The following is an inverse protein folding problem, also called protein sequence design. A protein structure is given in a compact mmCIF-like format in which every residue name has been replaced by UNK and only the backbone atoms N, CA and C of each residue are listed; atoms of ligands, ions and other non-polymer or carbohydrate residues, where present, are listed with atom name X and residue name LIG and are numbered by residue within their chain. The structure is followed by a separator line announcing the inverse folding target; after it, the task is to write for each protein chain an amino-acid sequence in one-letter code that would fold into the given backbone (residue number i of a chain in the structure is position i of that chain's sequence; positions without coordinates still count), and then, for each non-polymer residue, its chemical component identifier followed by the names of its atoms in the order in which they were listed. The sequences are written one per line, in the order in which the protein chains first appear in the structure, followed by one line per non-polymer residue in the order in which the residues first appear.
data_IF_910616004881
#
_entry.id   IF_910616004881
#
_cell.length_a   1.000
_cell.length_b   1.000
_cell.length_c   1.000
_cell.angle_alpha   90.00
_cell.angle_beta   90.00
_cell.angle_gamma   90.00
#
_symmetry.space_group_name_H-M   'P 1'
#
loop_
_entity.id
_entity.type
_entity.pdbx_description
1 polymer ?
#
# COMPACT_ATOMS: atom_id res chain seq x y z
N UNK A 1 -30.04 -16.53 22.97
CA UNK A 1 -29.92 -15.66 23.98
C UNK A 1 -29.27 -14.72 23.38
N UNK A 2 -30.11 -13.25 22.11
CA UNK A 2 -29.18 -12.53 21.81
C UNK A 2 -28.62 -11.29 22.36
N UNK A 3 -27.31 -11.57 23.27
CA UNK A 3 -26.72 -10.12 23.56
C UNK A 3 -26.78 -9.63 23.05
N UNK A 4 -27.08 -7.89 22.83
CA UNK A 4 -26.44 -7.20 21.67
C UNK A 4 -24.85 -7.49 21.79
N UNK A 5 -24.41 -7.11 20.60
CA UNK A 5 -22.92 -7.88 20.13
C UNK A 5 -22.76 -6.07 20.51
N UNK A 6 -21.21 -6.37 20.72
CA UNK A 6 -20.39 -5.09 20.83
C UNK A 6 -19.54 -5.16 19.64
N UNK A 7 -19.38 -3.61 19.42
CA UNK A 7 -18.86 -3.21 18.01
C UNK A 7 -17.48 -4.37 17.69
N UNK A 8 -16.91 -4.75 18.77
CA UNK A 8 -15.36 -5.55 19.05
C UNK A 8 -15.22 -6.06 20.40
N UNK A 9 -14.54 -7.24 20.20
CA UNK A 9 -14.22 -7.60 21.19
C UNK A 9 -12.57 -8.29 21.60
N UNK A 10 -12.20 -8.08 23.03
CA UNK A 10 -10.76 -8.71 22.53
C UNK A 10 -10.79 -10.48 22.94
N UNK A 11 -9.56 -10.77 22.52
CA UNK A 11 -9.58 -12.48 22.49
C UNK A 11 -10.20 -12.98 23.74
N UNK A 12 -9.72 -12.12 25.23
CA UNK A 12 -9.99 -12.74 26.52
C UNK A 12 -11.52 -12.37 26.42
N UNK A 13 -12.41 -11.49 26.23
CA UNK A 13 -13.61 -11.39 26.33
C UNK A 13 -14.52 -12.44 25.04
N UNK A 14 -13.79 -12.43 24.10
CA UNK A 14 -14.61 -13.60 23.05
C UNK A 14 -14.02 -14.75 23.64
N UNK A 15 -13.37 -15.20 24.24
CA UNK A 15 -13.45 -16.31 24.87
C UNK A 15 -13.93 -16.61 26.08
N UNK A 16 -13.88 -16.06 27.27
CA UNK A 16 -15.31 -16.05 28.04
C UNK A 16 -16.72 -16.41 27.56
N UNK A 17 -16.96 -15.35 26.57
CA UNK A 17 -18.30 -15.53 25.77
C UNK A 17 -18.80 -16.71 25.55
N UNK A 18 -17.83 -17.52 24.71
CA UNK A 18 -17.91 -18.76 24.33
C UNK A 18 -17.80 -19.73 25.35
N UNK A 19 -17.04 -19.71 26.45
CA UNK A 19 -17.23 -20.84 27.33
C UNK A 19 -18.40 -20.50 28.62
N UNK A 20 -18.93 -19.61 28.62
CA UNK A 20 -20.19 -18.92 28.95
C UNK A 20 -21.33 -19.45 28.51
N UNK A 21 -21.30 -19.57 27.16
CA UNK A 21 -22.67 -20.46 25.89
C UNK A 21 -22.01 -22.10 25.64
N UNK A 22 -21.14 -21.97 25.54
CA UNK A 22 -20.25 -23.74 25.28
C UNK A 22 -19.73 -23.77 26.60
N UNK A 23 -20.00 -24.19 27.84
CA UNK A 23 -18.94 -24.88 28.90
C UNK A 23 -18.57 -25.81 28.79
N UNK A 24 -18.74 -26.68 27.89
CA UNK A 24 -18.09 -27.91 27.55
C UNK A 24 -16.94 -28.24 26.42
N UNK A 25 -17.13 -26.58 25.67
CA UNK A 25 -15.82 -26.13 24.99
C UNK A 25 -14.85 -25.71 25.47
N UNK A 26 -13.87 -26.32 25.71
CA UNK A 26 -12.48 -26.08 26.60
C UNK A 26 -11.60 -26.06 25.80
N UNK A 27 -11.46 -25.96 24.96
CA UNK A 27 -10.46 -26.22 23.73
C UNK A 27 -11.24 -24.59 22.91
N UNK A 28 -11.12 -24.05 23.42
CA UNK A 28 -11.61 -22.27 22.87
C UNK A 28 -11.14 -21.54 23.85
N UNK A 29 -10.20 -21.36 23.61
CA UNK A 29 -8.84 -20.38 23.74
C UNK A 29 -8.32 -19.19 22.92
N UNK A 30 -6.98 -18.59 23.12
CA UNK A 30 -6.31 -17.36 21.89
C UNK A 30 -6.34 -17.78 20.80
N UNK A 31 -5.82 -19.50 20.89
CA UNK A 31 -4.81 -20.14 19.54
C UNK A 31 -6.27 -20.22 18.40
N UNK A 32 -7.29 -20.85 19.20
CA UNK A 32 -8.57 -21.20 18.59
C UNK A 32 -8.91 -19.63 17.53
N UNK A 33 -9.05 -18.38 17.96
CA UNK A 33 -9.42 -17.47 17.14
C UNK A 33 -8.51 -17.03 16.61
N UNK A 34 -6.89 -17.18 16.31
CA UNK A 34 -5.82 -16.91 15.78
C UNK A 34 -6.01 -18.07 14.73
N UNK A 35 -6.10 -19.14 14.97
CA UNK A 35 -6.40 -20.15 14.02
C UNK A 35 -7.29 -20.18 13.02
N UNK A 36 -8.36 -19.34 13.18
CA UNK A 36 -9.59 -19.18 12.45
C UNK A 36 -9.44 -17.54 11.62
N UNK A 37 -8.68 -16.92 12.42
CA UNK A 37 -8.54 -15.22 11.56
C UNK A 37 -7.39 -15.82 10.30
N UNK A 38 -6.30 -16.69 11.08
CA UNK A 38 -5.21 -16.91 9.73
C UNK A 38 -5.98 -18.02 8.41
N UNK A 39 -7.27 -18.60 8.76
CA UNK A 39 -8.05 -19.25 7.24
C UNK A 39 -8.76 -17.79 6.74
N UNK A 40 -9.08 -17.14 7.58
CA UNK A 40 -9.85 -15.75 6.70
C UNK A 40 -11.41 -15.90 7.67
N UNK A 41 -11.49 -16.81 8.39
CA UNK A 41 -13.65 -17.08 8.79
C UNK A 41 -13.42 -15.61 9.78
N UNK A 42 -12.57 -15.32 10.55
CA UNK A 42 -12.76 -14.07 11.61
C UNK A 42 -11.87 -12.54 11.06
N UNK A 43 -11.92 -11.58 11.35
CA UNK A 43 -11.00 -10.59 10.98
C UNK A 43 -10.43 -10.55 12.48
N UNK A 44 -8.96 -9.90 12.30
CA UNK A 44 -8.46 -9.75 13.70
C UNK A 44 -8.00 -8.18 13.30
N UNK A 45 -8.37 -7.29 14.45
CA UNK A 45 -7.86 -5.83 14.22
C UNK A 45 -7.49 -5.16 15.43
N UNK A 46 -6.15 -4.26 15.28
CA UNK A 46 -5.60 -3.60 16.27
C UNK A 46 -6.34 -1.53 16.71
N UNK A 47 -6.03 -1.19 17.75
CA UNK A 47 -6.24 0.02 17.77
C UNK A 47 -4.98 0.74 17.10
N UNK A 48 -5.24 1.99 16.18
CA UNK A 48 -4.09 2.55 15.97
C UNK A 48 -3.14 2.89 17.08
N UNK A 49 -3.51 3.27 18.37
CA UNK A 49 -3.13 3.36 19.59
C UNK A 49 -3.32 2.62 20.72
N UNK A 50 -2.63 1.87 21.19
CA UNK A 50 -3.16 0.86 22.15
C UNK A 50 -2.94 1.07 23.36
N UNK A 51 -3.00 2.18 23.62
CA UNK A 51 -3.40 3.05 25.24
C UNK A 51 -5.13 3.64 24.93
N UNK A 52 -5.49 3.89 23.90
CA UNK A 52 -6.54 4.91 23.77
C UNK A 52 -6.69 5.77 24.47
N UNK A 53 -5.23 6.33 25.26
CA UNK A 53 -5.80 7.32 26.07
C UNK A 53 -5.95 8.77 25.46
N UNK A 54 -7.43 9.00 26.18
CA UNK A 54 -7.59 10.58 25.62
C UNK A 54 -6.36 11.65 25.10
N UNK A 55 -5.31 11.55 25.41
CA UNK A 55 -4.42 12.01 25.44
C UNK A 55 -3.22 12.33 24.72
N UNK A 56 -3.48 12.95 23.22
CA UNK A 56 -2.91 13.68 22.36
C UNK A 56 -1.57 12.94 22.25
N UNK A 57 -1.66 12.15 21.13
CA UNK A 57 -0.19 12.21 20.22
C UNK A 57 -0.71 12.41 18.66
N UNK A 58 -0.22 13.16 18.32
CA UNK A 58 -0.22 13.83 17.19
C UNK A 58 0.76 13.57 15.84
N UNK A 59 0.73 11.86 15.67
CA UNK A 59 1.99 11.39 14.96
C UNK A 59 1.25 10.23 14.14
N UNK A 60 1.17 9.56 13.24
CA UNK A 60 0.42 8.72 12.43
C UNK A 60 -0.13 9.03 11.18
N UNK A 61 0.16 7.74 10.07
CA UNK A 61 -0.58 7.90 8.89
C UNK A 61 -0.39 6.68 8.49
N UNK A 62 -0.91 6.26 7.16
CA UNK A 62 -0.88 5.16 6.72
C UNK A 62 0.05 5.68 5.34
N UNK A 63 0.72 4.14 5.08
CA UNK A 63 2.07 4.41 3.52
C UNK A 63 1.05 3.39 3.25
N UNK A 64 0.02 3.66 1.74
CA UNK A 64 -0.25 2.86 0.84
C UNK A 64 1.11 2.52 -0.37
N UNK A 65 1.44 1.05 0.18
CA UNK A 65 2.20 0.41 -1.37
C UNK A 65 1.79 1.19 -2.83
N UNK A 66 0.59 0.80 -3.07
CA UNK A 66 0.06 1.18 -4.41
C UNK A 66 -1.43 0.75 -4.82
N UNK A 67 -2.52 1.71 -5.18
CA UNK A 67 -3.30 0.96 -5.72
C UNK A 67 -3.20 0.65 -7.32
N UNK A 68 -3.88 -0.41 -8.31
CA UNK A 68 -3.63 -0.30 -9.64
C UNK A 68 -3.67 1.26 -10.71
N UNK A 69 -2.40 1.37 -10.83
CA UNK A 69 -2.78 2.28 -12.23
C UNK A 69 -4.14 2.38 -13.34
N UNK A 70 -5.22 2.93 -12.88
CA UNK A 70 -6.13 3.45 -13.93
C UNK A 70 -6.44 4.24 -14.49
N UNK A 71 -6.54 4.14 -16.01
CA UNK A 71 -6.66 5.43 -17.25
C UNK A 71 -8.23 6.13 -16.96
N UNK A 72 -8.66 5.44 -16.14
CA UNK A 72 -10.10 5.93 -16.17
C UNK A 72 -10.51 6.57 -14.84
N UNK A 73 -10.89 8.18 -15.18
CA UNK A 73 -10.92 9.10 -14.04
C UNK A 73 -12.31 8.53 -13.28
N UNK A 74 -13.11 8.01 -13.36
CA UNK A 74 -14.12 7.83 -12.72
C UNK A 74 -13.62 6.41 -11.46
N UNK A 75 -12.67 5.52 -12.02
CA UNK A 75 -12.29 4.88 -10.67
C UNK A 75 -11.47 5.40 -9.91
N UNK A 76 -10.36 6.42 -10.72
CA UNK A 76 -9.24 7.47 -9.86
C UNK A 76 -9.54 8.15 -9.15
N UNK A 77 -10.63 8.34 -8.94
CA UNK A 77 -11.83 9.77 -8.63
C UNK A 77 -12.16 8.85 -6.97
N UNK A 78 -12.92 7.33 -6.95
CA UNK A 78 -13.08 6.41 -6.22
C UNK A 78 -12.14 6.57 -5.27
N UNK A 79 -11.07 5.96 -5.91
CA UNK A 79 -9.56 5.58 -5.31
C UNK A 79 -8.98 6.99 -4.56
N UNK A 80 -9.25 7.98 -4.91
CA UNK A 80 -8.93 9.55 -4.45
C UNK A 80 -9.59 9.53 -2.56
N UNK A 81 -11.18 9.00 -3.12
CA UNK A 81 -12.10 9.40 -1.87
C UNK A 81 -11.62 7.92 -0.78
N UNK A 82 -11.15 7.04 -1.43
CA UNK A 82 -10.82 5.81 -0.68
C UNK A 82 -9.80 6.55 0.40
N UNK A 83 -8.63 6.80 -0.30
CA UNK A 83 -7.51 7.29 0.22
C UNK A 83 -7.74 8.65 1.35
N UNK A 84 -8.80 9.54 0.82
CA UNK A 84 -8.82 11.08 2.15
C UNK A 84 -9.76 10.52 2.90
N UNK A 85 -10.38 9.24 2.59
CA UNK A 85 -11.68 8.97 3.81
C UNK A 85 -10.40 7.80 4.75
N UNK A 86 -9.25 7.12 4.33
CA UNK A 86 -8.73 6.69 5.15
C UNK A 86 -7.66 7.21 5.89
N UNK A 87 -7.19 8.69 5.42
CA UNK A 87 -6.17 9.62 6.31
C UNK A 87 -7.42 10.34 7.09
N UNK A 88 -8.73 10.61 7.23
CA UNK A 88 -9.48 11.14 7.97
C UNK A 88 -9.63 10.17 9.62
N UNK A 89 -9.99 9.26 9.09
CA UNK A 89 -10.34 7.53 9.91
C UNK A 89 -8.82 7.17 10.71
N UNK A 90 -7.97 7.97 10.27
CA UNK A 90 -6.88 7.43 11.25
C UNK A 90 -6.29 8.46 11.92
N UNK A 91 -7.21 9.50 12.19
CA UNK A 91 -7.16 10.66 12.96
C UNK A 91 -7.80 10.54 13.79
N UNK A 92 -9.56 9.98 13.94
CA UNK A 92 -10.12 9.63 14.50
C UNK A 92 -9.85 8.72 15.98
N UNK A 93 -10.38 8.93 16.89
CA UNK A 93 -10.26 8.32 18.13
C UNK A 93 -10.58 6.86 18.26
N UNK A 94 -9.57 6.11 18.62
CA UNK A 94 -10.29 4.63 18.32
C UNK A 94 -10.58 4.09 17.13
N UNK A 95 -10.04 4.26 15.69
CA UNK A 95 -9.91 3.70 14.94
C UNK A 95 -9.30 2.62 14.98
N UNK A 96 -9.80 1.46 14.18
CA UNK A 96 -8.92 -0.08 14.26
C UNK A 96 -8.44 -0.36 12.76
N UNK A 97 -6.96 -0.83 12.62
CA UNK A 97 -6.39 -1.32 11.69
C UNK A 97 -6.53 -2.85 11.41
N UNK A 98 -6.67 -3.68 10.28
CA UNK A 98 -7.59 -4.11 10.14
C UNK A 98 -6.37 -5.29 9.76
N UNK A 99 -5.80 -6.40 10.36
CA UNK A 99 -4.39 -6.96 10.18
C UNK A 99 -4.73 -7.96 8.96
N UNK A 100 -3.55 -7.60 7.95
CA UNK A 100 -3.28 -9.02 7.18
C UNK A 100 -3.39 -10.03 7.17
N UNK A 101 -4.07 -11.48 7.19
CA UNK A 101 -3.79 -12.59 7.46
C UNK A 101 -2.40 -12.89 7.11
N UNK A 102 -1.68 -12.81 6.71
CA UNK A 102 -0.27 -13.50 6.41
C UNK A 102 0.51 -13.04 7.62
N UNK A 103 0.30 -11.72 8.91
CA UNK A 103 0.90 -11.57 9.16
C UNK A 103 0.45 -12.19 10.77
N UNK A 104 -0.77 -12.49 11.13
CA UNK A 104 -1.18 -12.85 11.80
C UNK A 104 -0.45 -14.65 12.39
N UNK A 105 0.10 -14.97 11.67
CA UNK A 105 0.74 -16.83 11.55
C UNK A 105 2.01 -16.09 12.65
N UNK A 106 2.73 -14.94 12.10
CA UNK A 106 3.96 -14.63 12.81
C UNK A 106 3.36 -14.36 14.21
N UNK A 107 2.36 -13.58 14.28
CA UNK A 107 1.75 -12.91 15.84
C UNK A 107 1.50 -14.43 16.66
N UNK A 108 0.92 -15.17 16.00
CA UNK A 108 0.51 -16.22 16.87
C UNK A 108 1.74 -17.12 17.35
N UNK A 109 2.85 -17.35 16.12
CA UNK A 109 3.86 -18.10 16.81
C UNK A 109 4.78 -17.32 17.88
N UNK A 110 5.07 -16.33 17.87
CA UNK A 110 6.34 -15.13 18.46
C UNK A 110 5.42 -14.62 19.50
N UNK A 111 4.12 -13.97 19.59
CA UNK A 111 2.99 -13.82 20.81
C UNK A 111 3.76 -11.70 20.31
N UNK A 112 4.85 -11.28 19.81
CA UNK A 112 4.45 -10.19 19.21
C UNK A 112 5.30 -10.08 17.68
N UNK A 113 4.92 -9.21 17.02
CA UNK A 113 5.73 -8.71 15.75
C UNK A 113 6.05 -7.31 15.83
N UNK A 114 7.07 -6.61 15.23
CA UNK A 114 7.29 -4.90 14.99
C UNK A 114 6.32 -4.78 13.96
N UNK A 115 5.38 -3.36 14.43
CA UNK A 115 5.17 -2.94 13.42
C UNK A 115 5.42 -2.54 12.15
N UNK A 116 6.81 -2.28 11.92
CA UNK A 116 7.69 -2.19 10.52
C UNK A 116 7.47 -2.92 9.55
N UNK A 117 7.05 -4.75 10.22
CA UNK A 117 6.98 -5.94 9.72
C UNK A 117 5.43 -5.89 9.19
N UNK A 118 4.29 -5.21 9.87
CA UNK A 118 3.02 -5.88 9.87
C UNK A 118 2.52 -4.82 8.39
N UNK A 119 1.25 -5.43 7.73
CA UNK A 119 1.08 -4.44 6.92
C UNK A 119 -1.02 -5.12 7.59
N UNK A 120 -1.78 -4.11 6.78
CA UNK A 120 -2.85 -4.19 6.69
C UNK A 120 -4.22 -3.96 5.49
N UNK A 121 -5.51 -4.64 5.67
CA UNK A 121 -5.88 -4.76 4.43
C UNK A 121 -7.21 -3.32 4.53
N UNK A 122 -7.33 -3.08 5.63
CA UNK A 122 -8.22 -1.87 5.35
C UNK A 122 -8.56 -1.60 6.83
N UNK A 123 -8.70 -0.01 6.83
CA UNK A 123 -9.42 0.57 8.58
C UNK A 123 -10.86 1.10 8.54
N UNK A 124 -11.11 0.59 9.76
CA UNK A 124 -12.77 0.59 10.59
C UNK A 124 -12.85 1.91 11.02
N UNK A 125 -13.88 2.63 10.72
CA UNK A 125 -14.30 3.97 11.69
C UNK A 125 -15.31 3.61 12.68
N UNK A 126 -15.28 3.98 13.87
CA UNK A 126 -15.74 3.45 14.83
C UNK A 126 -17.05 4.30 14.81
N UNK A 127 -16.40 5.78 14.71
CA UNK A 127 -17.43 7.65 14.64
C UNK A 127 -18.64 6.63 13.59
N UNK A 128 -18.11 6.04 12.46
CA UNK A 128 -19.16 6.01 10.97
C UNK A 128 -19.79 4.67 11.36
N UNK A 129 -19.41 3.99 11.62
CA UNK A 129 -18.96 2.43 11.97
C UNK A 129 -19.55 1.82 10.54
N UNK A 130 -18.18 1.67 9.73
CA UNK A 130 -17.50 1.43 8.87
C UNK A 130 -16.61 1.10 8.15
N UNK A 131 -16.36 0.28 7.40
CA UNK A 131 -15.10 0.10 6.73
C UNK A 131 -14.63 0.94 5.70
N UNK A 132 -13.52 1.43 5.86
CA UNK A 132 -13.15 2.54 4.62
C UNK A 132 -12.95 2.20 3.41
N UNK A 133 -12.46 1.24 3.57
CA UNK A 133 -12.03 0.46 2.05
C UNK A 133 -12.97 0.06 1.43
N UNK A 134 -14.32 0.15 0.70
CA UNK A 134 -15.24 -1.13 0.08
C UNK A 134 -14.67 -1.79 -0.94
N UNK A 135 -15.55 -3.31 -0.85
CA UNK A 135 -15.08 -4.14 -1.45
C UNK A 135 -14.62 -4.34 -3.03
N UNK A 136 -15.61 -3.33 -3.42
CA UNK A 136 -15.15 -2.84 -4.53
C UNK A 136 -13.68 -2.26 -5.11
N UNK A 137 -13.17 -1.52 -4.05
CA UNK A 137 -11.92 -1.04 -4.20
C UNK A 137 -10.60 -1.46 -3.75
N UNK A 138 -11.06 -3.22 -2.36
CA UNK A 138 -10.22 -3.50 -1.98
C UNK A 138 -9.42 -4.26 -3.06
N UNK A 139 -10.57 -4.60 -3.98
CA UNK A 139 -9.75 -5.63 -5.18
C UNK A 139 -8.46 -4.59 -5.89
N UNK A 140 -8.35 -3.44 -5.64
CA UNK A 140 -7.22 -2.95 -6.10
C UNK A 140 -6.01 -2.27 -5.15
N UNK A 141 -7.03 -2.48 -3.95
CA UNK A 141 -5.34 -1.95 -3.12
C UNK A 141 -4.67 -3.56 -3.08
N UNK A 142 -3.52 -3.55 -2.73
CA UNK A 142 -2.45 -4.68 -2.35
C UNK A 142 -2.83 -4.52 -0.17
N UNK A 143 -2.05 -3.60 -0.15
CA UNK A 143 -2.21 -3.56 1.62
C UNK A 143 -1.11 -2.42 1.72
N UNK A 144 -1.09 -1.90 2.66
CA UNK A 144 -0.95 -0.53 3.49
C UNK A 144 -0.16 -0.87 4.86
N UNK A 145 0.72 0.22 5.19
CA UNK A 145 1.71 0.31 6.51
C UNK A 145 0.78 1.29 7.64
N UNK A 146 1.28 1.36 8.53
CA UNK A 146 1.22 2.05 9.60
C UNK A 146 2.45 2.35 10.13
N UNK A 147 2.92 3.86 9.46
CA UNK A 147 3.59 4.41 10.10
C UNK A 147 3.50 5.27 11.13
N UNK A 148 4.15 5.44 12.43
CA UNK A 148 3.40 6.05 13.54
C UNK A 148 4.26 7.21 13.92
N UNK A 149 5.64 7.22 13.17
CA UNK A 149 6.31 8.59 13.31
C UNK A 149 6.27 9.66 12.64
N UNK A 150 5.43 9.33 11.26
CA UNK A 150 5.27 10.79 10.05
C UNK A 150 3.78 10.91 10.10
N UNK A 151 3.44 11.91 9.07
CA UNK A 151 2.11 12.37 8.92
C UNK A 151 2.00 12.43 7.41
N UNK A 152 0.01 12.72 7.13
CA UNK A 152 0.01 12.27 5.64
C UNK A 152 0.81 13.08 4.74
N UNK A 153 1.24 14.74 5.24
CA UNK A 153 1.25 15.44 4.73
C UNK A 153 2.38 15.11 3.99
N UNK A 154 3.39 14.53 4.50
CA UNK A 154 4.46 13.55 4.44
C UNK A 154 4.57 12.41 3.00
N UNK A 155 3.63 12.17 3.02
CA UNK A 155 3.04 11.44 1.71
C UNK A 155 2.48 11.26 0.66
N UNK A 156 1.62 12.70 0.96
CA UNK A 156 0.28 13.04 0.37
C UNK A 156 0.56 14.59 0.34
N UNK A 157 -0.23 15.10 -1.68
CA UNK A 157 -0.59 16.46 -1.55
C UNK A 157 -1.83 16.81 -1.81
N UNK A 158 -2.14 17.77 -1.68
CA UNK A 158 -3.70 18.16 -1.65
C UNK A 158 -3.81 18.32 -3.21
N UNK A 159 -5.28 17.93 -3.46
CA UNK A 159 -5.61 17.68 -5.03
C UNK A 159 -7.31 18.52 -5.01
N UNK A 160 -7.48 18.08 -6.26
CA UNK A 160 -9.28 18.54 -6.27
C UNK A 160 -9.80 18.09 -6.96
N UNK A 161 -10.81 17.38 -6.73
CA UNK A 161 -11.56 16.59 -7.78
C UNK A 161 -13.25 16.79 -7.70
N UNK A 162 -13.68 16.53 -8.94
CA UNK A 162 -14.84 16.68 -9.47
C UNK A 162 -15.74 15.44 -9.60
N UNK A 163 -16.82 15.15 -9.13
CA UNK A 163 -17.43 14.24 -9.29
C UNK A 163 -18.56 13.79 -10.61
N UNK A 164 -18.99 15.13 -10.71
CA UNK A 164 -19.57 15.13 -11.91
C UNK A 164 -18.93 15.73 -13.31
N UNK A 165 -18.00 15.89 -13.37
CA UNK A 165 -16.71 16.08 -14.71
C UNK A 165 -16.25 14.94 -14.77
N UNK A 166 -15.86 14.23 -13.18
CA UNK A 166 -14.62 13.18 -13.26
C UNK A 166 -13.39 13.54 -13.53
N UNK A 167 -12.86 14.88 -13.38
CA UNK A 167 -11.87 15.64 -13.42
C UNK A 167 -10.82 15.63 -11.94
N UNK A 168 -9.74 15.47 -12.46
CA UNK A 168 -8.65 15.48 -11.25
C UNK A 168 -7.61 16.64 -11.60
N UNK A 169 -7.54 17.65 -10.49
CA UNK A 169 -6.24 18.79 -10.32
C UNK A 169 -5.68 18.35 -9.30
N UNK A 170 -4.33 18.87 -10.07
CA UNK A 170 -2.95 18.90 -8.61
C UNK A 170 -2.91 20.11 -8.39
N UNK A 171 -2.52 20.50 -7.28
CA UNK A 171 -2.41 21.89 -6.59
C UNK A 171 -0.95 22.20 -7.28
N UNK A 172 0.03 21.54 -7.31
CA UNK A 172 1.36 22.01 -8.15
C UNK A 172 1.38 21.37 -9.92
N UNK A 173 1.48 22.18 -10.78
CA UNK A 173 2.13 21.37 -12.31
C UNK A 173 3.85 21.27 -12.18
N UNK A 174 4.24 20.33 -12.76
CA UNK A 174 5.22 20.01 -13.04
C UNK A 174 5.59 20.78 -14.04
N UNK A 175 5.22 21.43 -15.04
CA UNK A 175 5.57 21.95 -16.54
C UNK A 175 5.65 23.02 -16.26
N UNK A 176 4.83 23.81 -15.65
CA UNK A 176 5.18 24.75 -15.07
C UNK A 176 5.89 25.78 -14.07
N UNK A 177 6.41 24.65 -12.73
CA UNK A 177 6.02 24.94 -11.54
C UNK A 177 5.55 25.90 -10.74
N UNK A 178 4.18 25.94 -11.16
CA UNK A 178 3.02 27.20 -10.51
C UNK A 178 1.93 26.07 -9.63
N UNK A 179 1.66 26.78 -8.62
CA UNK A 179 0.47 26.14 -7.79
C UNK A 179 -0.59 26.76 -8.55
N UNK A 180 -1.71 25.80 -8.71
CA UNK A 180 -2.87 26.12 -9.44
C UNK A 180 -4.00 25.73 -8.39
N UNK A 181 -4.92 26.55 -8.36
CA UNK A 181 -6.19 26.41 -7.76
C UNK A 181 -6.96 26.19 -9.19
N UNK A 182 -8.40 25.40 -9.36
CA UNK A 182 -9.12 25.52 -10.56
C UNK A 182 -9.61 26.99 -10.37
N UNK A 183 -9.58 27.57 -11.44
CA UNK A 183 -10.43 28.94 -11.57
C UNK A 183 -12.26 28.50 -11.69
N UNK A 184 -12.56 29.55 -10.58
CA UNK A 184 -14.18 29.39 -11.22
C UNK A 184 -14.39 29.86 -12.60
N UNK A 185 -13.82 30.14 -13.64
CA UNK A 185 -14.30 30.27 -15.09
C UNK A 185 -14.56 29.27 -16.06
N UNK A 186 -14.75 27.94 -15.46
CA UNK A 186 -15.04 26.85 -15.68
C UNK A 186 -15.75 26.46 -14.69
N UNK A 187 -17.75 26.33 -15.13
CA UNK A 187 -18.82 26.36 -14.41
C UNK A 187 -18.66 24.84 -13.74
N UNK A 188 -17.77 24.21 -13.18
CA UNK A 188 -18.15 22.82 -11.94
C UNK A 188 -18.04 23.48 -10.50
N UNK A 189 -19.13 23.53 -10.11
CA UNK A 189 -19.68 24.09 -8.68
C UNK A 189 -19.77 22.96 -7.91
N UNK A 190 -18.78 21.84 -8.04
CA UNK A 190 -18.39 20.84 -7.00
C UNK A 190 -17.42 20.22 -7.07
N UNK A 191 -16.33 21.34 -6.70
CA UNK A 191 -14.86 20.78 -6.90
C UNK A 191 -14.95 20.30 -4.91
N UNK A 192 -14.36 19.29 -5.08
CA UNK A 192 -13.77 18.73 -3.34
C UNK A 192 -12.14 19.02 -3.67
N UNK A 193 -11.58 18.81 -2.24
CA UNK A 193 -10.97 18.86 -1.91
C UNK A 193 -10.66 17.63 -1.16
N UNK A 194 -9.12 16.56 -1.89
CA UNK A 194 -8.46 15.34 -1.40
C UNK A 194 -7.51 15.16 -1.39
N UNK A 195 -6.74 14.04 -0.81
CA UNK A 195 -5.20 13.67 -1.01
C UNK A 195 -5.20 12.78 -1.70
N UNK A 196 -3.85 12.93 -3.06
CA UNK A 196 -3.49 11.92 -3.11
C UNK A 196 -1.58 11.77 -3.43
N UNK A 197 -0.88 10.70 -3.51
CA UNK A 197 0.16 10.18 -3.19
C UNK A 197 1.14 11.35 -4.09
N UNK A 198 1.93 12.24 -2.82
CA UNK A 198 3.05 13.15 -3.64
C UNK A 198 3.97 12.59 -4.09
N UNK A 199 3.94 13.09 -5.52
CA UNK A 199 4.58 13.05 -6.95
C UNK A 199 6.18 13.84 -6.34
N UNK A 200 6.43 14.48 -5.25
CA UNK A 200 7.89 14.57 -4.76
C UNK A 200 7.83 14.06 -3.42
N UNK A 201 7.15 13.22 -3.19
CA UNK A 201 7.73 12.77 -1.64
C UNK A 201 9.22 11.76 -1.30
N UNK A 202 10.17 12.01 -0.76
CA UNK A 202 11.38 11.19 -0.83
C UNK A 202 11.37 10.20 -0.43
N UNK A 203 12.23 9.20 -0.59
CA UNK A 203 12.44 8.19 0.06
C UNK A 203 12.78 7.56 1.42
N UNK A 204 12.26 7.19 2.33
CA UNK A 204 11.77 7.46 3.61
C UNK A 204 12.58 6.16 4.37
N UNK A 205 13.55 5.76 4.90
CA UNK A 205 14.15 4.60 5.47
C UNK A 205 12.75 4.06 7.06
N UNK A 206 12.99 2.41 6.82
CA UNK A 206 12.15 2.24 7.61
C UNK A 206 11.95 3.10 9.20
N UNK A 207 13.57 2.89 9.79
CA UNK A 207 13.74 3.77 10.78
C UNK A 207 12.80 4.96 11.24
N UNK A 208 12.78 6.29 10.41
CA UNK A 208 12.66 7.20 9.81
C UNK A 208 10.77 7.03 10.17
N UNK A 209 10.13 6.49 9.50
CA UNK A 209 8.23 5.74 9.43
C UNK A 209 8.20 5.18 10.49
N UNK A 210 8.85 4.79 11.14
CA UNK A 210 8.16 3.67 12.64
C UNK A 210 9.30 3.70 13.40
N UNK A 211 8.57 3.69 14.48
CA UNK A 211 8.77 3.36 16.35
C UNK A 211 8.96 2.08 16.24
N UNK A 212 10.02 1.53 17.70
CA UNK A 212 10.26 0.69 17.75
C UNK A 212 9.18 -0.36 18.36
N UNK A 213 7.91 -0.25 18.05
CA UNK A 213 6.84 -0.49 18.69
C UNK A 213 6.46 -2.46 18.42
N UNK A 214 5.88 -3.03 19.30
CA UNK A 214 5.53 -4.16 18.51
C UNK A 214 4.16 -4.35 19.03
N UNK A 215 3.79 -4.98 18.43
CA UNK A 215 2.38 -5.23 18.05
C UNK A 215 1.99 -7.08 19.02
N UNK A 216 1.71 -6.93 20.02
CA UNK A 216 1.65 -8.01 20.94
C UNK A 216 -0.14 -8.60 20.50
N UNK A 217 0.16 -10.35 20.57
CA UNK A 217 -1.42 -10.56 20.75
C UNK A 217 -2.23 -9.87 21.85
N UNK A 218 -2.35 -9.69 23.06
CA UNK A 218 -3.45 -9.60 23.48
C UNK A 218 -3.79 -8.27 23.04
N UNK A 219 -3.46 -7.10 21.96
CA UNK A 219 -4.27 -6.22 21.88
C UNK A 219 -4.67 -6.58 20.41
N UNK A 220 -4.84 -7.64 20.05
CA UNK A 220 -5.85 -7.91 18.67
C UNK A 220 -7.67 -8.06 18.90
N UNK A 221 -8.34 -7.25 18.32
CA UNK A 221 -9.71 -7.15 18.88
C UNK A 221 -10.46 -8.09 17.62
N UNK A 222 -11.61 -9.05 18.19
CA UNK A 222 -12.59 -9.71 17.51
C UNK A 222 -14.08 -8.86 17.01
N UNK A 223 -14.18 -8.47 15.62
CA UNK A 223 -15.58 -7.83 15.49
C UNK A 223 -16.52 -8.93 15.89
N UNK A 224 -17.27 -8.30 16.80
CA UNK A 224 -18.77 -8.42 17.28
C UNK A 224 -19.58 -9.18 15.97
N UNK A 225 -19.58 -9.06 14.56
CA UNK A 225 -20.52 -9.33 13.79
C UNK A 225 -20.15 -11.11 13.67
N UNK A 226 -18.35 -11.32 13.65
CA UNK A 226 -17.91 -12.15 13.28
C UNK A 226 -17.84 -13.15 14.17
N UNK A 227 -17.94 -13.02 15.68
CA UNK A 227 -18.33 -13.17 16.47
C UNK A 227 -19.72 -13.97 16.42
N UNK A 228 -20.76 -13.07 16.06
CA UNK A 228 -21.98 -13.54 16.05
C UNK A 228 -22.09 -14.55 14.56
N UNK A 229 -21.84 -14.28 14.01
CA UNK A 229 -21.51 -15.58 12.98
C UNK A 229 -21.06 -17.22 13.51
N UNK A 230 -19.71 -16.78 14.21
CA UNK A 230 -19.17 -18.27 14.75
C UNK A 230 -20.29 -19.14 15.91
N UNK A 231 -20.85 -17.82 16.72
CA UNK A 231 -21.84 -18.42 17.38
C UNK A 231 -23.09 -19.09 16.99
N UNK A 232 -23.25 -18.94 15.90
CA UNK A 232 -24.54 -19.16 14.95
C UNK A 232 -24.37 -20.47 14.54
N UNK A 233 -22.90 -20.91 14.69
CA UNK A 233 -22.53 -22.06 13.68
C UNK A 233 -21.86 -21.72 12.10
N UNK A 234 -21.63 -20.53 11.89
CA UNK A 234 -20.79 -19.71 10.28
C UNK A 234 -19.68 -19.24 11.04
N UNK A 235 -19.46 -19.14 10.00
CA UNK A 235 -18.25 -18.18 9.18
C UNK A 235 -18.44 -17.14 8.11
N UNK A 236 -17.50 -16.28 8.21
CA UNK A 236 -17.01 -15.15 7.55
C UNK A 236 -16.46 -16.07 5.91
N UNK A 237 -17.14 -16.03 4.91
CA UNK A 237 -16.48 -16.27 3.56
C UNK A 237 -15.25 -15.71 3.52
N UNK A 238 -14.34 -16.14 3.88
CA UNK A 238 -12.84 -15.67 3.41
C UNK A 238 -12.80 -15.05 2.05
N UNK A 239 -12.51 -13.75 1.89
CA UNK A 239 -12.33 -13.55 0.78
C UNK A 239 -11.01 -13.70 0.18
N UNK A 240 -11.47 -14.61 -1.37
CA UNK A 240 -10.84 -14.75 -2.33
C UNK A 240 -10.11 -13.98 -2.76
N UNK A 241 -8.68 -13.65 -2.42
CA UNK A 241 -7.34 -12.79 -2.67
C UNK A 241 -7.02 -13.40 -3.44
N UNK A 242 -7.11 -13.55 -4.91
CA UNK A 242 -6.32 -13.78 -6.25
C UNK A 242 -4.66 -13.19 -5.48
N UNK A 243 -4.10 -14.58 -5.20
CA UNK A 243 -2.62 -14.13 -5.01
C UNK A 243 -2.05 -12.76 -4.57
N UNK A 244 -2.67 -11.93 -3.65
CA UNK A 244 -1.80 -10.67 -3.20
C UNK A 244 -0.71 -10.83 -2.16
N UNK A 245 -0.09 -11.74 -2.28
CA UNK A 245 1.04 -12.25 -1.75
C UNK A 245 1.80 -13.25 -2.76
N UNK A 246 3.32 -12.66 -3.53
CA UNK A 246 4.13 -13.34 -4.04
C UNK A 246 4.39 -14.40 -3.21
N UNK A 247 4.07 -15.28 -2.56
CA UNK A 247 4.77 -16.72 -2.34
C UNK A 247 6.38 -16.42 -1.25
N UNK A 248 6.35 -16.43 -0.29
CA UNK A 248 7.52 -16.87 0.25
C UNK A 248 8.23 -18.24 -0.44
N UNK A 249 8.89 -17.31 -1.54
CA UNK A 249 10.30 -17.92 -1.55
C UNK A 249 11.32 -17.01 -1.75
N UNK A 250 12.65 -17.17 -1.08
CA UNK A 250 13.97 -16.18 -0.48
C UNK A 250 14.09 -15.66 -2.33
N UNK A 251 13.95 -14.49 -2.81
CA UNK A 251 14.54 -13.47 -3.56
C UNK A 251 13.62 -12.14 -3.90
N UNK A 252 14.75 -10.97 -3.82
CA UNK A 252 14.65 -9.91 -3.84
C UNK A 252 13.61 -9.74 -4.60
N UNK A 253 12.15 -8.69 -4.37
CA UNK A 253 11.26 -8.59 -5.28
C UNK A 253 11.57 -6.65 -5.48
N UNK A 254 12.29 -6.12 -6.05
CA UNK A 254 12.09 -5.00 -6.61
C UNK A 254 11.30 -5.06 -7.82
N UNK A 255 10.45 -4.45 -8.50
CA UNK A 255 10.44 -4.03 -9.77
C UNK A 255 8.99 -5.25 -10.47
N UNK A 256 7.80 -4.34 -9.92
CA UNK A 256 6.85 -4.02 -10.93
C UNK A 256 5.99 -2.84 -10.70
N UNK A 257 6.40 -1.48 -10.51
CA UNK A 257 5.52 -0.32 -10.80
C UNK A 257 5.84 0.00 -12.51
N UNK A 258 5.26 0.02 -13.14
CA UNK A 258 5.69 0.38 -14.67
C UNK A 258 6.28 2.35 -14.40
N UNK A 259 7.46 2.03 -15.29
CA UNK A 259 8.53 3.24 -14.88
C UNK A 259 8.23 4.05 -15.37
N UNK A 260 8.29 5.54 -14.54
CA UNK A 260 8.24 7.00 -15.44
C UNK A 260 9.86 6.86 -15.95
N UNK A 261 10.32 8.23 -16.34
CA UNK A 261 11.21 8.78 -17.09
C UNK A 261 12.92 8.68 -17.17
N UNK A 262 13.03 8.51 -14.92
CA UNK A 262 13.78 8.41 -14.80
C UNK A 262 14.56 6.92 -15.34
N UNK A 263 14.33 5.75 -16.12
CA UNK A 263 14.86 4.78 -16.18
C UNK A 263 15.85 5.39 -17.73
N UNK A 264 15.83 6.64 -18.24
CA UNK A 264 16.77 6.55 -19.05
C UNK A 264 18.01 6.57 -19.06
N UNK A 265 18.73 6.98 -17.67
CA UNK A 265 19.99 6.40 -17.25
C UNK A 265 20.37 5.31 -17.25
N UNK A 266 19.46 4.12 -17.21
CA UNK A 266 19.52 2.86 -17.30
C UNK A 266 19.33 1.92 -18.31
N UNK A 267 19.04 1.83 -18.99
CA UNK A 267 19.11 1.99 -20.48
C UNK A 267 20.69 2.12 -21.16
N UNK A 268 20.61 3.39 -20.71
CA UNK A 268 22.37 4.18 -21.28
C UNK A 268 23.61 3.40 -20.52
N UNK A 269 23.28 3.12 -19.14
CA UNK A 269 24.26 2.26 -18.72
C UNK A 269 24.27 0.61 -19.41
N UNK A 270 23.52 0.33 -19.50
CA UNK A 270 23.05 -0.86 -19.97
C UNK A 270 23.91 -1.11 -21.32
N UNK A 271 23.21 0.01 -22.18
CA UNK A 271 23.87 0.14 -23.76
C UNK A 271 25.53 -0.11 -23.90
N UNK A 272 26.26 0.83 -22.28
CA UNK A 272 27.43 1.19 -22.32
C UNK A 272 28.16 -0.17 -21.60
N UNK A 273 27.54 -0.72 -21.00
CA UNK A 273 27.91 -2.06 -20.23
C UNK A 273 28.46 -3.32 -21.50
N UNK A 274 26.66 -3.41 -22.02
CA UNK A 274 27.24 -4.35 -23.54
C UNK A 274 28.12 -4.08 -24.24
N UNK A 275 28.09 -2.69 -24.58
CA UNK A 275 29.10 -2.24 -25.86
C UNK A 275 30.85 -2.33 -25.27
N UNK A 276 30.71 -2.61 -23.73
CA UNK A 276 32.15 -2.88 -23.23
C UNK A 276 32.57 -3.82 -22.96
N UNK A 277 31.34 -4.85 -23.23
CA UNK A 277 31.90 -6.19 -22.86
C UNK A 277 32.42 -7.04 -24.23
N UNK A 278 31.26 -6.16 -25.23
CA UNK A 278 31.71 -6.70 -26.74
C UNK A 278 33.10 -5.99 -27.32
N UNK A 279 33.49 -4.92 -26.70
CA UNK A 279 34.95 -4.14 -26.74
C UNK A 279 35.14 -3.32 -27.92
N UNK A 280 34.16 -2.29 -27.99
CA UNK A 280 33.46 -2.06 -29.10
C UNK A 280 34.24 -0.78 -28.85
N UNK A 281 34.67 -0.39 -30.16
CA UNK A 281 35.56 1.58 -30.46
C UNK A 281 33.79 2.18 -30.88
N UNK A 282 33.90 3.17 -29.58
CA UNK A 282 33.11 3.94 -29.25
C UNK A 282 33.63 5.14 -30.38
N UNK A 283 34.40 5.73 -31.18
CA UNK A 283 34.91 6.74 -31.41
C UNK A 283 34.23 6.78 -32.87
N UNK A 284 33.43 5.55 -33.33
CA UNK A 284 32.88 5.20 -34.41
C UNK A 284 31.59 4.98 -34.93
N UNK A 285 30.92 5.59 -33.75
CA UNK A 285 29.23 5.58 -33.30
C UNK A 285 28.45 4.55 -34.67
N UNK A 286 28.54 5.02 -35.55
CA UNK A 286 27.63 4.04 -37.05
C UNK A 286 28.23 2.86 -37.08
N UNK A 287 29.50 1.95 -36.37
CA UNK A 287 29.67 1.20 -36.88
C UNK A 287 29.94 0.34 -35.45
N UNK A 288 29.50 1.02 -34.35
CA UNK A 288 29.65 0.47 -32.78
C UNK A 288 28.54 -0.22 -32.59
N UNK A 289 27.22 0.75 -33.33
CA UNK A 289 26.22 0.15 -33.32
C UNK A 289 25.46 -1.22 -34.00
N UNK A 290 26.11 -1.31 -35.22
CA UNK A 290 25.88 -2.59 -35.91
C UNK A 290 26.72 -3.62 -35.28
N UNK A 291 27.49 -3.19 -34.53
CA UNK A 291 28.41 -4.46 -33.92
C UNK A 291 27.59 -4.97 -32.90
N UNK A 292 26.78 -3.56 -31.77
CA UNK A 292 25.96 -4.26 -30.74
C UNK A 292 24.90 -4.32 -31.49
N UNK A 293 24.14 -4.79 -32.30
CA UNK A 293 23.23 -4.90 -32.86
C UNK A 293 23.20 -6.37 -33.23
N UNK A 294 24.25 -6.90 -33.82
CA UNK A 294 24.93 -7.96 -34.03
C UNK A 294 25.19 -9.00 -33.23
N UNK A 295 25.74 -8.61 -31.80
CA UNK A 295 26.13 -9.09 -30.41
C UNK A 295 24.93 -9.47 -29.66
N UNK A 296 24.05 -7.99 -29.91
CA UNK A 296 22.75 -8.59 -28.80
C UNK A 296 21.98 -9.54 -29.76
N UNK A 297 21.67 -9.57 -30.71
CA UNK A 297 20.76 -10.40 -31.75
C UNK A 297 21.38 -12.15 -31.62
N UNK A 298 22.82 -12.35 -31.30
CA UNK A 298 23.34 -13.85 -31.21
C UNK A 298 22.73 -13.74 -29.65
N UNK A 299 22.73 -13.07 -29.08
CA UNK A 299 22.09 -13.61 -27.39
C UNK A 299 20.90 -13.38 -27.12
N UNK A 300 19.77 -13.10 -28.05
CA UNK A 300 18.59 -12.96 -28.25
C UNK A 300 18.15 -11.86 -27.11
N UNK A 301 18.87 -10.81 -26.97
CA UNK A 301 18.68 -9.59 -26.54
C UNK A 301 18.25 -8.64 -27.32
N UNK A 302 16.92 -7.97 -27.43
CA UNK A 302 16.17 -6.49 -27.76
C UNK A 302 17.04 -5.59 -27.46
N UNK A 303 17.22 -4.46 -28.47
CA UNK A 303 17.98 -3.28 -28.01
C UNK A 303 17.36 -2.39 -28.87
N UNK A 304 17.15 -1.15 -28.58
CA UNK A 304 16.78 0.24 -28.56
C UNK A 304 17.11 0.24 -30.11
N UNK A 305 16.35 1.17 -31.35
CA UNK A 305 16.73 1.53 -32.70
C UNK A 305 17.77 2.53 -32.78
N UNK A 306 18.34 2.20 -33.51
CA UNK A 306 19.89 2.94 -34.33
C UNK A 306 20.03 4.64 -33.87
N UNK A 307 18.61 5.00 -34.23
CA UNK A 307 18.98 6.85 -33.90
C UNK A 307 19.32 6.94 -32.00
N UNK A 308 18.14 6.34 -31.52
CA UNK A 308 18.08 6.19 -29.94
C UNK A 308 20.04 5.89 -29.32
N UNK A 309 20.42 4.54 -30.27
CA UNK A 309 21.75 4.23 -29.52
C UNK A 309 22.77 5.22 -30.46
N UNK A 310 22.86 5.72 -31.46
CA UNK A 310 23.99 6.38 -32.23
C UNK A 310 23.67 8.05 -31.31
N UNK A 311 22.91 8.50 -30.58
CA UNK A 311 23.12 9.57 -29.69
C UNK A 311 23.80 8.90 -28.25
N UNK A 312 23.36 8.37 -27.96
CA UNK A 312 24.08 7.71 -26.64
C UNK A 312 25.43 7.76 -26.33
N UNK A 313 25.81 7.02 -27.88
CA UNK A 313 27.13 6.57 -27.66
C UNK A 313 27.92 8.02 -28.32
N UNK A 314 27.45 9.03 -28.76
CA UNK A 314 28.09 10.45 -29.16
C UNK A 314 28.07 11.31 -27.77
N UNK A 315 26.69 11.08 -26.97
CA UNK A 315 27.05 11.60 -25.40
C UNK A 315 28.45 11.18 -24.76
N UNK A 316 28.41 9.93 -24.72
CA UNK A 316 29.38 9.09 -24.15
C UNK A 316 31.06 9.60 -24.89
N UNK A 317 30.96 9.78 -25.90
CA UNK A 317 32.13 9.65 -26.51
C UNK A 317 32.46 11.73 -26.19
N UNK A 318 31.85 12.10 -25.73
CA UNK A 318 31.70 13.71 -25.72
C UNK A 318 32.55 13.86 -23.64
N UNK A 319 31.27 12.84 -23.29
CA UNK A 319 31.60 12.94 -21.72
C UNK A 319 32.78 12.35 -21.43
N UNK A 320 34.03 11.29 -22.08
CA UNK A 320 34.79 10.80 -21.87
C UNK A 320 36.31 11.49 -22.50
N UNK A 321 35.96 12.25 -23.40
CA UNK A 321 36.66 13.03 -23.92
C UNK A 321 36.81 14.33 -23.93
N UNK A 322 36.25 15.02 -23.03
CA UNK A 322 36.10 16.35 -22.77
C UNK A 322 36.97 16.71 -21.20
#
# INVERSE_FOLDING_TARGET
MNLPLKTFYSIDEAARLFHGLFPQRLDIDDSYFFQLAIKGYIRLGIFKDPSHEKNHLSSGTLNFDWYEWTEDPELLIEHVKAVTYCLSTIEEEGSILILHDAYIKDLLLRGEISLSEVRFDNIFSLEHSEFCIKDQILNDLFFFEYTDKLRYHHFYESIFYSDSTHSLHYVFNEEDGNYYVPSMEHEVPDWVTGFWFDRFADNYEDKDKFSDRMIKKEECLIFGEDLQLLLDGKHREPIQNVSRIKKNDMEVVKEQIKQHPKRANSINQIIYGLAKMADLDLSQHQSAYTQLEAFCNSNGIEIPGKDTCGNLFREAHRKFNS
#
